data_IF_742780245042
#
_entry.id   IF_742780245042
#
_cell.length_a   1.000
_cell.length_b   1.000
_cell.length_c   1.000
_cell.angle_alpha   90.00
_cell.angle_beta   90.00
_cell.angle_gamma   90.00
#
_symmetry.space_group_name_H-M   'P 1'
#
loop_
_entity.id
_entity.type
_entity.pdbx_description
1 polymer ?
#
# COMPACT_ATOMS: atom_id res chain seq x y z
N UNK A 1 -33.85 38.77 3.96
CA UNK A 1 -33.04 38.74 2.78
C UNK A 1 -31.47 38.67 2.69
N UNK A 2 -30.85 37.68 2.60
CA UNK A 2 -30.91 36.51 1.55
C UNK A 2 -30.22 35.34 2.54
N UNK A 3 -30.66 34.27 2.22
CA UNK A 3 -29.58 32.68 2.79
C UNK A 3 -28.79 32.60 1.42
N UNK A 4 -27.59 32.77 2.63
CA UNK A 4 -26.65 32.77 1.32
C UNK A 4 -26.29 30.40 1.29
N UNK A 5 -26.86 30.15 0.47
CA UNK A 5 -27.16 29.08 -0.49
C UNK A 5 -25.86 28.16 -0.31
N UNK A 6 -25.43 28.10 0.71
CA UNK A 6 -24.00 27.21 0.69
C UNK A 6 -24.46 25.47 -0.43
N UNK A 7 -23.70 25.72 -1.50
CA UNK A 7 -24.30 24.59 -2.36
C UNK A 7 -22.76 23.33 -2.00
N UNK A 8 -23.92 22.20 -1.80
CA UNK A 8 -23.17 20.94 -1.35
C UNK A 8 -22.89 20.21 -2.52
N UNK A 9 -21.52 20.52 -3.10
CA UNK A 9 -20.87 20.05 -4.20
C UNK A 9 -20.22 19.29 -3.56
N UNK A 10 -20.04 18.26 -3.38
CA UNK A 10 -18.56 16.95 -3.29
C UNK A 10 -19.10 16.48 -2.08
N UNK A 11 -19.95 15.42 -1.72
CA UNK A 11 -20.04 14.34 -1.10
C UNK A 11 -19.15 13.57 -1.43
N UNK A 12 -17.71 13.54 -1.76
CA UNK A 12 -16.57 12.85 -2.06
C UNK A 12 -15.81 12.77 -1.07
N UNK A 13 -16.03 12.69 0.27
CA UNK A 13 -14.76 11.66 1.16
C UNK A 13 -15.53 11.41 2.12
N UNK A 14 -16.44 10.30 1.76
CA UNK A 14 -16.66 9.07 2.93
C UNK A 14 -15.80 8.08 2.70
N UNK A 15 -14.93 8.05 4.12
CA UNK A 15 -14.68 6.85 4.29
C UNK A 15 -13.19 6.59 3.85
N UNK A 16 -12.38 7.76 4.11
CA UNK A 16 -10.94 7.52 4.24
C UNK A 16 -10.78 7.03 5.68
N UNK A 17 -10.90 5.91 5.82
CA UNK A 17 -10.78 5.21 6.95
C UNK A 17 -9.36 5.40 7.80
N UNK A 18 -9.10 6.59 8.22
CA UNK A 18 -7.23 6.85 8.19
C UNK A 18 -7.19 5.66 9.48
N UNK A 19 -6.94 4.87 9.28
CA UNK A 19 -6.20 3.89 10.42
C UNK A 19 -5.07 3.96 10.46
N UNK A 20 -4.19 4.65 11.66
CA UNK A 20 -2.79 5.57 11.62
C UNK A 20 -1.82 5.32 11.22
N UNK A 21 -1.83 3.46 10.63
CA UNK A 21 -0.24 2.91 10.53
C UNK A 21 -0.83 2.58 8.99
N UNK A 22 -2.02 2.84 7.91
CA UNK A 22 -2.15 2.38 6.89
C UNK A 22 -3.10 2.80 5.93
N UNK A 23 -2.47 3.32 5.13
CA UNK A 23 -3.33 4.76 4.00
C UNK A 23 -3.98 3.35 2.84
N UNK A 24 -5.26 2.89 3.32
CA UNK A 24 -5.53 1.57 2.08
C UNK A 24 -5.70 2.61 0.89
N UNK A 25 -5.23 1.81 -0.44
CA UNK A 25 -5.77 2.71 -1.79
C UNK A 25 -4.86 3.52 -1.45
N UNK A 26 -3.54 3.78 -0.83
CA UNK A 26 -2.16 5.11 -1.77
C UNK A 26 -1.50 4.10 -3.01
N UNK A 27 -1.82 4.67 -4.21
CA UNK A 27 -1.04 4.12 -5.41
C UNK A 27 0.04 4.35 -5.45
N UNK A 28 0.90 4.90 -4.76
CA UNK A 28 2.32 5.39 -4.59
C UNK A 28 2.76 4.23 -3.55
N UNK A 29 2.14 3.50 -2.92
CA UNK A 29 2.68 2.64 -1.43
C UNK A 29 3.48 1.79 -2.06
N UNK A 30 4.19 1.23 -1.30
CA UNK A 30 4.97 0.06 -1.44
C UNK A 30 4.70 -1.24 -1.86
N UNK A 31 4.41 -1.66 -2.87
CA UNK A 31 3.64 -3.01 -2.77
C UNK A 31 2.33 -2.93 -3.36
N UNK A 32 1.85 -1.75 -3.89
CA UNK A 32 0.96 -1.45 -4.23
C UNK A 32 0.88 -1.89 -5.65
N UNK A 33 -0.43 -2.82 -5.71
CA UNK A 33 -0.76 -3.25 -7.38
C UNK A 33 0.36 -3.90 -7.68
N UNK A 34 0.61 -4.61 -6.43
CA UNK A 34 1.73 -6.12 -6.64
C UNK A 34 2.91 -5.40 -7.25
N UNK A 35 3.55 -4.18 -7.27
CA UNK A 35 4.98 -3.54 -7.70
C UNK A 35 5.92 -4.14 -7.06
N UNK A 36 7.21 -4.54 -7.34
CA UNK A 36 8.10 -4.87 -6.39
C UNK A 36 8.50 -3.87 -5.81
N UNK A 37 8.96 -4.25 -4.27
CA UNK A 37 9.85 -3.47 -3.61
C UNK A 37 11.45 -2.91 -3.61
N UNK A 38 11.85 -1.93 -4.46
CA UNK A 38 13.14 -2.27 -4.30
C UNK A 38 13.77 -1.69 -3.44
N UNK A 39 14.62 -2.20 -2.74
CA UNK A 39 15.47 -1.56 -1.71
C UNK A 39 16.94 -1.11 -2.48
N UNK A 40 17.16 -0.47 -1.71
CA UNK A 40 18.19 -0.02 -2.04
C UNK A 40 19.19 0.15 -1.00
N UNK A 41 20.08 -1.34 -0.65
CA UNK A 41 20.76 -1.90 0.85
C UNK A 41 22.02 -0.63 0.98
N UNK A 42 22.61 0.25 0.19
CA UNK A 42 23.59 0.78 0.55
C UNK A 42 23.12 2.51 0.52
N UNK A 43 21.29 2.71 0.80
CA UNK A 43 20.88 3.37 1.18
C UNK A 43 20.04 3.59 2.37
N UNK A 44 20.35 2.30 3.00
CA UNK A 44 19.80 2.00 4.38
C UNK A 44 21.18 2.56 5.36
N UNK A 45 19.89 3.19 6.69
CA UNK A 45 21.10 3.55 7.68
C UNK A 45 20.93 2.18 8.24
N UNK A 46 22.46 2.37 9.45
CA UNK A 46 22.59 0.75 9.69
C UNK A 46 21.84 0.23 10.62
N UNK A 47 20.85 0.84 11.37
CA UNK A 47 19.92 0.29 11.81
C UNK A 47 18.83 -0.73 10.92
N UNK A 48 18.36 0.01 10.05
CA UNK A 48 17.52 -0.19 8.99
C UNK A 48 18.30 -1.41 8.34
N UNK A 49 19.28 -1.06 7.79
CA UNK A 49 19.89 -2.97 7.24
C UNK A 49 20.58 -4.18 8.24
N UNK A 50 20.27 -3.80 9.70
CA UNK A 50 20.24 -4.49 10.55
C UNK A 50 19.03 -5.63 10.65
N UNK A 51 17.64 -4.55 10.53
CA UNK A 51 16.64 -5.48 10.68
C UNK A 51 16.03 -6.25 8.85
N UNK A 52 16.71 -5.67 8.31
CA UNK A 52 16.48 -6.26 6.60
C UNK A 52 17.38 -7.60 6.80
N UNK A 53 18.96 -7.52 6.96
CA UNK A 53 19.76 -9.19 7.77
C UNK A 53 18.67 -10.09 8.62
N UNK A 54 18.20 -9.51 9.32
CA UNK A 54 17.66 -10.26 10.21
C UNK A 54 16.82 -11.25 10.14
N UNK A 55 15.69 -10.08 9.61
CA UNK A 55 14.56 -10.37 8.50
C UNK A 55 14.63 -11.74 7.64
N UNK A 56 15.50 -11.99 6.91
CA UNK A 56 16.23 -13.34 5.44
C UNK A 56 17.03 -13.86 6.46
N UNK A 57 17.83 -14.03 7.86
CA UNK A 57 17.90 -15.08 8.60
C UNK A 57 17.33 -15.65 9.40
N UNK A 58 16.09 -14.96 9.71
CA UNK A 58 15.38 -15.71 10.72
C UNK A 58 14.00 -16.61 9.93
N UNK A 59 13.57 -15.66 8.71
CA UNK A 59 12.38 -16.37 8.02
C UNK A 59 12.57 -16.88 6.33
N UNK A 60 13.69 -16.80 5.65
CA UNK A 60 14.43 -16.99 4.65
C UNK A 60 13.99 -16.31 3.83
N UNK A 61 13.37 -14.70 3.60
CA UNK A 61 12.74 -14.18 2.95
C UNK A 61 12.18 -12.79 3.54
N UNK A 62 12.62 -11.73 2.78
CA UNK A 62 12.64 -10.17 3.07
C UNK A 62 11.26 -9.55 3.70
N UNK A 63 11.81 -9.97 5.13
CA UNK A 63 10.74 -9.38 5.96
C UNK A 63 10.75 -7.74 6.59
N UNK A 64 12.06 -7.42 5.59
CA UNK A 64 11.74 -5.69 6.17
C UNK A 64 11.12 -5.16 4.74
N UNK A 65 11.09 -5.46 3.26
CA UNK A 65 10.22 -5.50 2.58
C UNK A 65 8.44 -5.55 2.79
N UNK A 66 8.44 -6.81 3.42
CA UNK A 66 6.94 -6.85 3.79
C UNK A 66 5.90 -6.08 5.02
N UNK A 67 6.94 -5.42 5.70
CA UNK A 67 6.52 -4.77 6.48
C UNK A 67 6.55 -3.48 6.34
N UNK A 68 6.96 -2.85 4.54
CA UNK A 68 6.88 -1.65 4.10
C UNK A 68 5.71 -1.90 3.50
N UNK A 69 5.12 -3.19 3.30
CA UNK A 69 3.63 -3.58 2.32
C UNK A 69 2.97 -3.41 3.19
N UNK A 70 1.48 -2.65 2.88
CA UNK A 70 0.24 -2.43 3.01
C UNK A 70 -0.52 -3.94 3.10
N UNK A 71 -0.87 -4.70 4.37
CA UNK A 71 -1.69 -5.69 4.45
C UNK A 71 -2.98 -5.45 3.71
N UNK A 72 -3.03 -4.36 3.48
CA UNK A 72 -4.62 -4.35 2.57
C UNK A 72 -4.10 -3.91 0.93
N UNK A 73 -2.81 -4.21 0.56
CA UNK A 73 -2.48 -3.67 -0.49
C UNK A 73 -3.03 -3.97 -1.64
N UNK A 74 -3.75 -3.89 -3.11
CA UNK A 74 -3.95 -4.42 -3.90
C UNK A 74 -3.42 -5.31 -5.15
N UNK A 75 -4.47 -5.69 -5.65
CA UNK A 75 -3.39 -6.78 -7.03
C UNK A 75 -3.80 -6.23 -8.24
N UNK A 76 -3.66 -6.29 -9.51
CA UNK A 76 -3.89 -6.64 -10.65
C UNK A 76 -5.24 -7.82 -10.83
N UNK A 77 -5.85 -7.84 -11.77
CA UNK A 77 -6.53 -8.97 -11.97
C UNK A 77 -5.82 -9.20 -13.36
N UNK A 78 -5.49 -10.92 -13.15
CA UNK A 78 -4.29 -11.82 -14.43
C UNK A 78 -5.58 -12.76 -14.45
N UNK A 79 -6.48 -13.10 -13.85
CA UNK A 79 -6.87 -14.44 -14.36
C UNK A 79 -7.29 -14.39 -15.77
N UNK A 80 -7.26 -14.98 -16.77
CA UNK A 80 -7.16 -14.98 -17.97
C UNK A 80 -9.16 -14.62 -18.38
N UNK A 81 -9.34 -14.01 -19.26
CA UNK A 81 -10.58 -13.11 -19.53
C UNK A 81 -11.54 -14.77 -20.03
N UNK A 82 -11.04 -15.25 -20.45
CA UNK A 82 -11.74 -16.66 -20.97
C UNK A 82 -12.21 -17.70 -20.13
N UNK A 83 -11.92 -17.32 -18.97
CA UNK A 83 -12.61 -18.54 -17.78
C UNK A 83 -13.77 -17.90 -17.28
N UNK A 84 -14.06 -16.66 -17.73
CA UNK A 84 -15.58 -16.02 -17.50
C UNK A 84 -16.36 -17.59 -18.06
N UNK A 85 -16.79 -18.78 -17.28
CA UNK A 85 -17.54 -19.52 -17.60
C UNK A 85 -19.16 -18.89 -18.35
N UNK A 86 -19.57 -18.62 -19.05
CA UNK A 86 -20.81 -18.54 -20.25
C UNK A 86 -22.00 -19.23 -19.37
#
# INVERSE_FOLDING_TARGET
>A
MCNKHVTISRLQNRDNFRHPIYKSGDPNQEGEKGRAVNIDEDRLSPDQKKLYDLGFQTYAFNQYASDLISIHRTLPDVVDRDHTYK
#
